data_IF_017207824723
#
_entry.id   IF_017207824723
#
_cell.length_a   1.000
_cell.length_b   1.000
_cell.length_c   1.000
_cell.angle_alpha   90.00
_cell.angle_beta   90.00
_cell.angle_gamma   90.00
#
_symmetry.space_group_name_H-M   'P 1'
#
loop_
_entity.id
_entity.type
_entity.pdbx_description
1 polymer ?
#
# COMPACT_ATOMS: atom_id res chain seq x y z
N UNK A 1 -4.62 -3.37 2.39
CA UNK A 1 -3.62 -4.04 1.07
C UNK A 1 -4.60 -3.55 0.22
N UNK A 2 -6.05 -4.06 0.03
CA UNK A 2 -6.45 -3.92 -1.07
C UNK A 2 -6.38 -2.59 -2.22
N UNK A 3 -6.69 -1.46 -1.50
CA UNK A 3 -6.83 -0.38 -2.69
C UNK A 3 -4.97 -0.44 -2.93
N UNK A 4 -4.02 -0.44 -2.43
CA UNK A 4 -2.62 -0.35 -2.90
C UNK A 4 -2.34 -1.05 -3.92
N UNK A 5 -2.93 -2.55 -4.12
CA UNK A 5 -2.51 -3.58 -4.64
C UNK A 5 -3.43 -3.21 -6.01
N UNK A 6 -4.79 -2.84 -6.15
CA UNK A 6 -5.37 -2.16 -6.81
C UNK A 6 -4.61 -0.63 -8.08
N UNK A 7 -4.40 0.43 -6.71
CA UNK A 7 -3.19 1.28 -7.45
C UNK A 7 -2.64 0.50 -8.45
N UNK A 8 -1.34 -0.36 -8.33
CA UNK A 8 -0.16 -1.16 -8.46
C UNK A 8 -0.70 -1.56 -9.97
N UNK A 9 -1.54 -2.10 -9.98
CA UNK A 9 -1.82 -3.02 -11.00
C UNK A 9 -2.60 -1.91 -12.15
N UNK A 10 -3.06 -0.68 -11.55
CA UNK A 10 -3.79 0.31 -12.40
C UNK A 10 -2.65 1.16 -13.25
N UNK A 11 -1.55 1.30 -12.27
CA UNK A 11 -0.13 1.78 -12.82
C UNK A 11 0.77 0.99 -13.55
N UNK A 12 0.77 -0.08 -13.61
CA UNK A 12 1.24 -1.12 -14.31
C UNK A 12 0.39 -1.63 -15.93
N UNK A 13 -0.68 -1.27 -15.58
CA UNK A 13 -1.89 -1.79 -16.69
C UNK A 13 -1.91 -3.62 -16.49
N UNK A 14 -2.23 -4.06 -15.41
CA UNK A 14 -2.82 -5.27 -15.06
C UNK A 14 -3.18 -5.38 -13.63
N UNK A 15 -4.67 -5.75 -14.09
CA UNK A 15 -5.41 -5.96 -12.94
C UNK A 15 -4.96 -6.60 -11.74
N UNK A 16 -5.40 -6.39 -10.77
CA UNK A 16 -4.94 -7.01 -9.54
C UNK A 16 -6.02 -7.83 -8.73
N UNK A 17 -7.08 -8.89 -9.57
CA UNK A 17 -8.00 -9.13 -9.04
C UNK A 17 -8.04 -10.20 -8.10
N UNK A 18 -6.74 -11.19 -7.85
CA UNK A 18 -6.81 -12.15 -7.15
C UNK A 18 -6.06 -12.02 -6.01
N UNK A 19 -7.26 -11.71 -4.97
CA UNK A 19 -5.86 -12.20 -3.63
C UNK A 19 -5.41 -13.15 -2.75
N UNK A 20 -4.84 -12.75 -2.36
CA UNK A 20 -3.89 -14.28 -1.55
C UNK A 20 -4.36 -14.39 -0.59
N UNK A 21 -4.36 -15.45 -0.06
CA UNK A 21 -5.31 -16.27 1.05
C UNK A 21 -4.40 -15.66 2.22
N UNK A 22 -5.26 -15.39 3.75
CA UNK A 22 -4.43 -15.52 4.57
C UNK A 22 -3.26 -16.38 5.16
N UNK A 23 -4.19 -17.62 5.12
CA UNK A 23 -3.42 -18.76 5.33
C UNK A 23 -1.98 -19.35 4.69
N UNK A 24 -2.13 -18.84 4.02
CA UNK A 24 -0.85 -18.96 2.15
C UNK A 24 0.18 -18.27 3.05
N UNK A 25 -0.40 -16.92 3.38
CA UNK A 25 0.60 -15.78 4.35
C UNK A 25 1.52 -16.14 5.41
N UNK A 26 0.60 -16.84 6.44
CA UNK A 26 0.69 -17.42 7.86
C UNK A 26 1.71 -18.36 7.09
N UNK A 27 1.70 -19.23 6.55
CA UNK A 27 2.56 -20.24 6.28
C UNK A 27 4.31 -20.57 5.77
N UNK A 28 3.98 -19.20 4.89
CA UNK A 28 5.06 -18.74 4.04
C UNK A 28 5.80 -17.30 5.25
N UNK A 29 4.98 -16.69 6.05
CA UNK A 29 5.85 -15.79 6.50
C UNK A 29 5.91 -15.98 8.33
N UNK A 30 5.13 -16.96 8.78
CA UNK A 30 5.18 -17.46 10.38
C UNK A 30 4.26 -15.98 10.93
N UNK A 31 5.21 -15.72 12.09
CA UNK A 31 4.47 -14.90 13.00
C UNK A 31 5.01 -13.44 11.79
N UNK A 32 5.64 -13.57 10.94
CA UNK A 32 6.02 -12.13 10.28
C UNK A 32 4.92 -11.58 9.38
N UNK A 33 4.06 -12.62 9.12
CA UNK A 33 2.16 -12.43 8.59
C UNK A 33 1.51 -11.29 9.16
N UNK A 34 2.19 -11.15 10.01
CA UNK A 34 0.76 -10.18 11.48
C UNK A 34 1.45 -8.61 10.55
N UNK A 35 2.65 -8.58 10.03
CA UNK A 35 2.95 -6.97 9.62
C UNK A 35 2.19 -6.57 8.14
N UNK A 36 1.94 -7.83 7.15
CA UNK A 36 1.52 -7.81 6.30
C UNK A 36 -0.05 -8.03 6.30
N UNK A 37 -0.79 -8.62 6.97
CA UNK A 37 -2.21 -8.69 7.59
C UNK A 37 -2.90 -7.75 7.96
N UNK A 38 -2.25 -7.09 8.92
CA UNK A 38 -2.56 -6.32 9.76
C UNK A 38 -2.60 -4.72 9.09
N UNK A 39 -2.59 -3.65 9.89
CA UNK A 39 -2.33 -2.66 9.01
C UNK A 39 -3.31 -1.44 10.48
N UNK A 40 -2.35 -0.31 10.22
CA UNK A 40 -2.94 0.94 10.80
C UNK A 40 -3.48 2.14 9.90
N UNK A 41 -4.23 2.63 10.72
CA UNK A 41 -4.44 4.06 9.73
C UNK A 41 -3.76 5.13 10.51
N UNK A 42 -2.75 5.80 9.61
CA UNK A 42 -1.58 6.82 10.54
C UNK A 42 -2.34 8.24 9.91
N UNK A 43 -2.58 9.55 10.65
CA UNK A 43 -2.66 10.62 9.55
C UNK A 43 -1.71 11.15 9.87
N UNK A 44 -0.76 12.26 8.73
CA UNK A 44 -0.08 13.34 8.80
C UNK A 44 0.11 14.24 9.73
N UNK A 45 -0.86 14.80 10.84
CA UNK A 45 -1.87 15.88 11.00
C UNK A 45 -0.35 16.47 11.74
N UNK A 46 0.76 16.23 12.30
CA UNK A 46 1.73 16.98 13.21
C UNK A 46 3.20 16.98 12.02
N UNK A 47 2.74 16.62 11.06
CA UNK A 47 3.69 16.62 9.63
C UNK A 47 3.09 17.71 9.00
N UNK A 48 1.92 17.39 8.72
CA UNK A 48 1.30 18.86 7.57
C UNK A 48 1.48 20.21 8.53
N UNK A 49 1.14 20.02 9.92
CA UNK A 49 0.82 21.69 11.08
C UNK A 49 2.47 22.20 10.85
N UNK A 50 3.39 21.09 10.59
CA UNK A 50 5.02 21.75 10.50
C UNK A 50 5.50 22.42 9.35
N UNK A 51 4.10 22.57 8.15
CA UNK A 51 4.80 23.14 6.80
C UNK A 51 4.69 22.02 5.98
N UNK A 52 5.02 20.66 6.31
CA UNK A 52 5.95 19.69 5.36
C UNK A 52 4.62 19.58 4.38
N UNK A 53 5.24 19.64 2.84
CA UNK A 53 4.40 19.84 1.43
C UNK A 53 4.68 18.48 0.95
N UNK A 54 4.04 17.36 1.09
CA UNK A 54 3.98 15.90 -0.04
C UNK A 54 4.15 16.14 -1.42
N UNK A 55 5.21 15.80 -1.93
CA UNK A 55 5.35 15.97 -3.04
C UNK A 55 4.32 14.86 -4.28
N UNK A 56 4.06 13.86 -3.34
CA UNK A 56 2.58 13.01 -3.66
C UNK A 56 1.75 12.93 -2.39
N UNK A 57 0.75 13.24 -2.92
CA UNK A 57 -0.49 13.50 -1.63
C UNK A 57 -1.32 11.91 -1.67
N UNK A 58 -1.18 11.58 -2.55
CA UNK A 58 -1.61 10.08 -2.95
C UNK A 58 -0.83 9.36 -3.60
N UNK A 59 -1.22 7.55 -3.04
CA UNK A 59 -0.87 6.59 -3.28
C UNK A 59 -0.33 6.41 -5.20
N UNK A 60 -1.36 6.99 -6.28
CA UNK A 60 -1.58 6.90 -7.42
C UNK A 60 -0.56 7.82 -7.96
N UNK A 61 -0.54 9.27 -7.30
CA UNK A 61 0.30 10.10 -7.96
C UNK A 61 2.06 9.37 -7.74
N UNK A 62 2.22 8.73 -6.69
CA UNK A 62 3.54 8.12 -6.00
C UNK A 62 3.49 7.22 -7.29
N UNK A 63 2.53 6.02 -7.40
CA UNK A 63 2.84 4.65 -7.98
C UNK A 63 3.21 5.19 -9.75
N UNK A 64 2.69 6.25 -10.26
CA UNK A 64 2.68 6.64 -11.35
C UNK A 64 4.33 7.10 -11.63
N UNK A 65 4.82 8.21 -10.60
CA UNK A 65 6.42 7.86 -11.24
C UNK A 65 6.91 6.97 -10.84
N UNK A 66 6.80 5.79 -9.90
CA UNK A 66 7.59 4.74 -9.62
C UNK A 66 7.66 4.08 -11.03
N UNK A 67 6.52 3.77 -11.73
CA UNK A 67 6.44 2.78 -12.33
C UNK A 67 6.58 3.30 -13.90
N UNK A 68 6.45 4.09 -14.15
CA UNK A 68 6.33 5.02 -15.45
C UNK A 68 8.03 5.61 -15.62
#
# INVERSE_FOLDING_TARGET
>A
MAQLCSSVGGALGRPSWLPVPDFALNVLLGEGAKVVLEGQKVLPNRTQEQGFRFKYTDVDSALRQILK
#
